data_IF_381565351105
#
_entry.id   IF_381565351105
#
_cell.length_a   1.000
_cell.length_b   1.000
_cell.length_c   1.000
_cell.angle_alpha   90.00
_cell.angle_beta   90.00
_cell.angle_gamma   90.00
#
_symmetry.space_group_name_H-M   'P 1'
#
loop_
_entity.id
_entity.type
_entity.pdbx_description
1 polymer ?
#
# COMPACT_ATOMS: atom_id res chain seq x y z
N UNK A 1 -6.67 -4.59 14.45
CA UNK A 1 -7.78 -4.85 13.26
C UNK A 1 -7.15 -4.90 11.94
N UNK A 2 -6.39 -4.03 11.47
CA UNK A 2 -5.19 -4.67 10.35
C UNK A 2 -4.65 -5.89 10.21
N UNK A 3 -3.80 -5.76 11.29
CA UNK A 3 -2.81 -7.19 11.82
C UNK A 3 -3.55 -8.65 11.87
N UNK A 4 -4.62 -8.16 12.30
CA UNK A 4 -5.85 -9.44 12.43
C UNK A 4 -5.92 -10.01 11.15
N UNK A 5 -6.48 -9.09 10.38
CA UNK A 5 -6.78 -9.16 8.85
C UNK A 5 -5.62 -9.92 8.37
N UNK A 6 -4.72 -9.23 8.38
CA UNK A 6 -3.61 -9.79 8.18
C UNK A 6 -2.57 -11.11 8.22
N UNK A 7 -3.03 -11.12 9.67
CA UNK A 7 -2.95 -12.80 10.28
C UNK A 7 -3.38 -13.91 9.47
N UNK A 8 -4.32 -13.44 8.91
CA UNK A 8 -5.55 -14.84 8.34
C UNK A 8 -5.41 -14.74 7.15
N UNK A 9 -4.11 -13.40 6.40
CA UNK A 9 -3.65 -13.57 4.79
C UNK A 9 -2.09 -13.97 4.90
N UNK A 10 -1.90 -15.27 4.96
CA UNK A 10 -0.17 -15.69 4.51
C UNK A 10 0.23 -14.23 3.45
N UNK A 11 1.20 -13.66 3.54
CA UNK A 11 1.73 -13.06 2.34
C UNK A 11 1.65 -13.69 1.34
N UNK A 12 2.71 -14.70 1.36
CA UNK A 12 3.28 -15.74 0.77
C UNK A 12 2.84 -16.71 0.02
N UNK A 13 1.74 -17.08 0.58
CA UNK A 13 0.64 -18.24 0.22
C UNK A 13 -0.29 -17.43 -0.82
N UNK A 14 -0.75 -15.90 -0.38
CA UNK A 14 -1.78 -15.62 -1.19
C UNK A 14 -0.81 -15.25 -2.96
N UNK A 15 0.24 -14.45 -2.68
CA UNK A 15 1.02 -13.88 -4.00
C UNK A 15 0.90 -15.32 -4.28
N UNK A 16 1.29 -16.31 -4.26
CA UNK A 16 1.51 -17.47 -5.26
C UNK A 16 0.46 -18.01 -5.35
N UNK A 17 -0.56 -18.27 -4.81
CA UNK A 17 -2.01 -18.45 -5.49
C UNK A 17 -2.39 -17.60 -6.60
N UNK A 18 -2.31 -16.02 -6.57
CA UNK A 18 -2.74 -15.48 -7.40
C UNK A 18 -1.45 -14.93 -8.64
N UNK A 19 -0.34 -15.41 -8.19
CA UNK A 19 0.74 -16.00 -9.70
C UNK A 19 0.29 -16.92 -10.39
N UNK A 20 -0.04 -18.07 -9.50
CA UNK A 20 -0.35 -19.58 -10.44
C UNK A 20 -1.79 -19.26 -11.19
N UNK A 21 -3.00 -18.56 -10.68
CA UNK A 21 -4.37 -18.48 -10.95
C UNK A 21 -3.56 -17.39 -12.43
N UNK A 22 -3.27 -16.60 -12.28
CA UNK A 22 -2.68 -15.76 -13.58
C UNK A 22 -1.88 -16.46 -14.58
N UNK A 23 -0.74 -17.44 -14.32
CA UNK A 23 0.12 -18.36 -15.27
C UNK A 23 -1.35 -19.32 -15.64
N UNK A 24 -2.34 -19.81 -15.06
CA UNK A 24 -3.37 -20.93 -15.14
C UNK A 24 -3.92 -19.82 -16.28
N UNK A 25 -4.71 -18.93 -16.35
CA UNK A 25 -5.29 -18.26 -17.10
C UNK A 25 -4.88 -18.26 -18.66
N UNK A 26 -3.44 -17.80 -18.38
CA UNK A 26 -2.74 -17.56 -19.91
C UNK A 26 -2.12 -18.92 -20.24
N UNK A 27 -2.38 -20.22 -20.12
CA UNK A 27 -2.01 -21.03 -20.50
C UNK A 27 -0.74 -22.48 -20.20
N UNK A 28 -0.14 -21.40 -18.80
CA UNK A 28 0.92 -21.77 -18.45
C UNK A 28 2.50 -21.26 -19.17
N UNK A 29 1.95 -20.23 -20.48
CA UNK A 29 2.95 -19.77 -21.09
C UNK A 29 4.53 -19.43 -20.00
N UNK A 30 5.56 -20.19 -20.57
CA UNK A 30 6.86 -19.85 -20.21
C UNK A 30 7.59 -18.05 -20.22
N UNK A 31 8.52 -17.51 -19.24
CA UNK A 31 8.99 -16.49 -19.39
C UNK A 31 8.04 -14.93 -18.97
N UNK A 32 7.21 -16.09 -18.14
CA UNK A 32 6.12 -14.65 -17.52
C UNK A 32 6.28 -14.90 -15.89
N UNK A 33 6.99 -15.80 -15.37
CA UNK A 33 6.73 -16.23 -14.16
C UNK A 33 6.94 -15.14 -13.08
N UNK A 34 7.62 -14.74 -13.03
CA UNK A 34 8.31 -13.70 -12.00
C UNK A 34 7.17 -12.11 -12.80
N UNK A 35 6.60 -12.09 -13.87
CA UNK A 35 5.34 -10.80 -14.09
C UNK A 35 4.36 -11.51 -13.50
N UNK A 36 3.73 -12.56 -13.62
CA UNK A 36 2.90 -12.94 -13.13
C UNK A 36 3.17 -12.66 -10.83
N UNK A 37 4.36 -12.83 -10.83
CA UNK A 37 4.56 -12.91 -9.16
C UNK A 37 4.43 -11.30 -9.16
N UNK A 38 5.31 -11.11 -9.68
CA UNK A 38 5.48 -9.34 -9.50
C UNK A 38 3.66 -8.63 -9.58
N UNK A 39 3.36 -9.15 -10.42
CA UNK A 39 1.37 -8.34 -10.94
C UNK A 39 1.26 -9.07 -9.07
N UNK A 40 1.03 -10.15 -8.77
CA UNK A 40 0.29 -11.03 -7.57
C UNK A 40 0.79 -9.78 -6.42
N UNK A 41 2.17 -9.60 -6.31
CA UNK A 41 2.49 -8.77 -4.83
C UNK A 41 2.43 -7.56 -4.94
N UNK A 42 1.89 -6.15 -6.21
CA UNK A 42 1.19 -5.17 -6.15
C UNK A 42 0.21 -5.29 -5.98
N UNK A 43 -1.02 -6.04 -6.69
CA UNK A 43 -2.13 -6.44 -6.05
C UNK A 43 -2.46 -6.97 -4.71
N UNK A 44 -1.51 -7.57 -4.11
CA UNK A 44 -2.06 -8.20 -2.80
C UNK A 44 -1.26 -6.63 -1.66
N UNK A 45 -0.60 -5.48 -1.86
CA UNK A 45 -0.26 -4.22 -1.52
C UNK A 45 -0.96 -3.38 -1.89
N UNK A 46 -1.94 -3.41 -2.93
CA UNK A 46 -3.02 -2.41 -2.77
C UNK A 46 -4.60 -3.15 -2.27
N UNK A 47 -4.32 -4.40 -1.68
CA UNK A 47 -5.94 -4.76 -0.89
C UNK A 47 -5.47 -4.52 0.44
N UNK A 48 -4.02 -4.41 0.91
CA UNK A 48 -3.73 -3.89 1.85
C UNK A 48 -3.55 -2.82 2.49
N UNK A 49 -3.56 -1.87 1.71
CA UNK A 49 -3.52 -0.41 1.80
C UNK A 49 -4.85 0.18 1.49
N UNK A 50 -5.82 -0.44 0.66
CA UNK A 50 -7.29 -0.18 0.40
C UNK A 50 -7.96 -0.56 1.87
N UNK A 51 -7.75 -1.53 2.29
CA UNK A 51 -8.21 -2.48 3.86
C UNK A 51 -8.03 -1.61 4.72
N UNK A 52 -6.71 -0.74 4.76
CA UNK A 52 -6.33 0.24 5.95
C UNK A 52 -7.14 1.34 5.60
N UNK A 53 -7.49 2.13 4.51
CA UNK A 53 -7.74 3.16 4.20
C UNK A 53 -9.75 3.08 4.47
N UNK A 54 -10.10 1.81 4.66
CA UNK A 54 -11.35 1.83 4.68
C UNK A 54 -11.45 1.43 5.90
N UNK A 55 -10.42 1.18 6.88
CA UNK A 55 -10.95 1.28 8.36
C UNK A 55 -10.79 2.17 9.02
N UNK A 56 -9.59 3.54 8.44
CA UNK A 56 -9.89 4.75 8.98
C UNK A 56 -11.11 5.32 8.44
N UNK A 57 -11.57 5.03 7.49
CA UNK A 57 -13.14 5.71 7.34
C UNK A 57 -14.07 5.35 8.16
N UNK A 58 -14.38 4.38 8.00
CA UNK A 58 -15.61 3.49 8.78
C UNK A 58 -15.77 3.85 10.30
N UNK A 59 -14.11 4.07 11.24
CA UNK A 59 -14.02 4.53 12.40
C UNK A 59 -13.68 6.35 12.87
N UNK A 60 -13.60 6.75 12.34
CA UNK A 60 -13.39 8.04 11.53
C UNK A 60 -12.01 8.21 12.15
N UNK A 61 -11.18 7.25 12.14
CA UNK A 61 -9.79 7.02 12.82
C UNK A 61 -8.64 7.61 11.98
N UNK A 62 -7.98 8.34 13.00
CA UNK A 62 -6.64 9.18 12.40
C UNK A 62 -5.50 8.07 12.39
N UNK A 63 -4.82 8.52 10.97
CA UNK A 63 -3.69 8.05 10.75
C UNK A 63 -2.69 8.03 11.76
N UNK A 64 -2.28 7.01 12.11
CA UNK A 64 -0.89 6.74 13.36
C UNK A 64 0.25 6.35 12.98
N UNK A 65 2.00 6.35 13.23
CA UNK A 65 2.67 6.34 12.75
C UNK A 65 2.70 4.81 12.85
N UNK A 66 1.89 3.99 14.21
CA UNK A 66 2.18 2.51 14.38
C UNK A 66 1.23 2.24 13.45
N UNK A 67 0.14 2.64 13.32
CA UNK A 67 -0.67 2.12 11.60
C UNK A 67 0.00 1.84 10.79
N UNK A 68 0.79 3.06 10.10
CA UNK A 68 1.52 2.87 8.88
C UNK A 68 2.70 2.17 9.19
N UNK A 69 3.15 1.64 10.47
CA UNK A 69 4.43 1.19 10.27
C UNK A 69 3.93 -0.69 10.07
N UNK A 70 2.68 -0.96 10.87
CA UNK A 70 2.55 -2.25 10.33
C UNK A 70 1.63 -2.16 8.98
N UNK A 71 1.44 -1.54 8.37
CA UNK A 71 0.70 -1.64 7.19
C UNK A 71 2.12 -1.38 5.90
N UNK A 72 3.48 -1.31 6.44
CA UNK A 72 4.32 -0.73 5.63
C UNK A 72 5.05 -2.36 6.05
N UNK A 73 4.86 -2.79 7.19
CA UNK A 73 5.58 -4.30 7.17
C UNK A 73 4.74 -5.58 6.50
N UNK A 74 3.32 -5.09 6.52
CA UNK A 74 2.81 -6.17 5.91
C UNK A 74 3.05 -6.33 4.46
N UNK A 75 3.53 -5.02 3.92
CA UNK A 75 3.65 -5.07 2.18
C UNK A 75 4.90 -5.21 2.20
N UNK A 76 5.97 -5.48 3.03
CA UNK A 76 7.23 -5.91 2.99
C UNK A 76 8.22 -5.37 3.27
N UNK A 77 8.20 -3.49 3.54
CA UNK A 77 9.52 -2.60 3.79
C UNK A 77 9.77 -2.99 5.36
N UNK A 78 11.45 -3.44 5.18
CA UNK A 78 12.01 -3.56 5.99
C UNK A 78 12.27 -2.32 6.99
N UNK A 79 12.50 -2.86 8.16
CA UNK A 79 13.29 -2.17 9.39
C UNK A 79 12.49 -0.57 9.03
N UNK A 80 10.78 -0.91 9.48
CA UNK A 80 9.93 0.45 9.50
C UNK A 80 10.26 1.03 10.81
N UNK A 81 10.80 0.47 11.91
CA UNK A 81 11.12 0.73 13.03
C UNK A 81 12.00 2.71 12.98
N UNK A 82 12.65 2.01 12.41
CA UNK A 82 13.44 3.74 12.04
C UNK A 82 12.54 5.11 11.49
N UNK A 83 11.32 4.89 10.84
CA UNK A 83 10.58 5.99 10.53
C UNK A 83 9.92 6.65 11.38
N UNK A 84 9.76 7.95 11.69
CA UNK A 84 9.43 8.53 12.34
C UNK A 84 8.66 9.75 12.11
N UNK A 85 8.54 9.82 11.23
CA UNK A 85 7.66 10.85 10.12
C UNK A 85 6.76 9.67 9.56
N UNK A 86 5.21 10.35 9.57
CA UNK A 86 4.30 9.70 8.79
C UNK A 86 4.49 9.85 7.23
N UNK A 87 4.98 11.52 6.59
CA UNK A 87 5.38 11.39 5.74
C UNK A 87 6.15 10.43 4.98
N UNK A 88 7.68 10.06 6.25
CA UNK A 88 8.54 9.32 4.55
C UNK A 88 7.88 8.11 4.77
N UNK A 89 7.17 7.53 5.71
CA UNK A 89 6.80 6.11 5.70
C UNK A 89 5.28 5.27 4.76
N UNK A 90 4.62 6.99 4.31
CA UNK A 90 3.66 7.11 3.59
C UNK A 90 4.49 7.53 2.03
N UNK A 91 5.57 7.72 2.02
CA UNK A 91 6.19 7.98 0.62
C UNK A 91 7.27 6.18 0.61
N UNK A 92 7.67 5.86 1.62
CA UNK A 92 8.11 4.28 1.47
C UNK A 92 6.76 3.74 0.63
N UNK A 93 5.75 3.58 1.55
CA UNK A 93 4.53 2.73 1.03
C UNK A 93 4.26 2.29 -0.50
N UNK A 94 4.25 4.58 -0.81
CA UNK A 94 4.16 4.76 -2.31
C UNK A 94 5.11 4.26 -3.40
N UNK A 95 6.48 4.42 -2.74
CA UNK A 95 7.90 3.78 -3.82
C UNK A 95 7.17 1.91 -3.61
N UNK A 96 7.08 1.76 -2.44
CA UNK A 96 7.07 0.22 -2.40
C UNK A 96 5.73 -0.33 -3.90
N UNK A 97 4.85 0.46 -3.32
CA UNK A 97 3.74 0.19 -4.30
C UNK A 97 3.52 0.75 -6.22
N UNK A 98 5.14 1.08 -6.63
CA UNK A 98 5.10 1.58 -7.76
C UNK A 98 4.14 3.45 -8.10
N UNK A 99 3.84 3.21 -7.30
CA UNK A 99 3.67 4.73 -7.48
C UNK A 99 4.49 5.80 -7.02
N UNK A 100 4.48 6.65 -7.57
CA UNK A 100 4.51 8.20 -7.88
C UNK A 100 4.86 8.82 -6.10
N UNK A 101 5.88 9.00 -5.35
CA UNK A 101 5.31 9.43 -4.30
C UNK A 101 4.96 11.28 -4.67
N UNK A 102 3.57 11.14 -4.33
CA UNK A 102 2.94 12.30 -3.91
C UNK A 102 2.62 12.84 -2.89
N UNK A 103 2.69 12.67 -1.64
CA UNK A 103 2.07 12.85 -0.47
C UNK A 103 3.34 13.55 0.06
N UNK A 104 2.98 14.75 -0.18
CA UNK A 104 3.95 15.99 0.45
C UNK A 104 5.59 15.81 -0.42
N UNK A 105 5.43 15.38 -1.38
CA UNK A 105 6.82 15.27 -2.31
C UNK A 105 7.18 16.59 -2.59
N UNK A 106 6.50 17.90 -2.51
CA UNK A 106 6.89 19.17 -2.96
C UNK A 106 5.47 20.03 -1.73
N UNK A 107 5.43 21.02 -1.80
CA UNK A 107 4.53 21.87 -0.92
C UNK A 107 3.53 22.03 -2.42
N UNK A 108 3.97 22.00 -3.25
CA UNK A 108 2.44 22.77 -4.66
C UNK A 108 2.84 21.81 -5.72
N UNK A 109 3.08 20.75 -5.42
CA UNK A 109 3.21 19.85 -6.33
C UNK A 109 1.61 18.66 -5.93
N UNK A 110 0.61 18.78 -6.98
CA UNK A 110 -0.54 18.08 -7.14
C UNK A 110 -0.63 16.56 -7.18
N UNK A 111 -1.05 15.58 -7.01
CA UNK A 111 -0.96 14.41 -7.21
C UNK A 111 -1.91 14.26 -8.68
N UNK A 112 -0.67 14.09 -9.49
CA UNK A 112 -1.20 13.78 -10.86
C UNK A 112 -1.33 12.43 -11.41
N UNK A 113 -1.34 11.44 -10.60
CA UNK A 113 -2.01 9.97 -10.83
C UNK A 113 -3.95 9.97 -10.84
N UNK A 114 -4.41 9.38 -11.63
CA UNK A 114 -5.71 9.49 -11.29
C UNK A 114 -6.36 8.91 -10.42
N UNK A 115 -5.72 7.81 -10.26
CA UNK A 115 -6.49 6.61 -9.26
C UNK A 115 -5.88 6.66 -7.86
N UNK A 116 -5.06 7.38 -7.75
CA UNK A 116 -4.14 7.03 -6.78
C UNK A 116 -5.32 7.23 -4.94
N UNK A 117 -4.62 5.93 -4.37
CA UNK A 117 -5.70 5.64 -3.33
C UNK A 117 -5.42 6.46 -2.07
N UNK A 118 -4.21 7.45 -2.08
CA UNK A 118 -3.76 8.08 -1.03
C UNK A 118 -4.74 9.32 -1.31
N UNK A 119 -4.80 9.71 -2.35
CA UNK A 119 -5.64 11.02 -2.52
C UNK A 119 -6.47 11.82 -1.66
N UNK A 120 -7.47 11.20 -1.12
CA UNK A 120 -8.30 11.64 -0.15
C UNK A 120 -7.78 11.91 1.42
N UNK A 121 -6.73 10.78 1.57
CA UNK A 121 -5.56 11.30 3.05
C UNK A 121 -4.88 12.33 2.74
N UNK A 122 -3.99 12.43 1.47
CA UNK A 122 -3.61 13.09 0.98
C UNK A 122 -3.85 14.62 1.61
N UNK A 123 -5.32 15.10 0.49
CA UNK A 123 -6.05 16.03 0.81
C UNK A 123 -6.66 16.80 2.37
N UNK A 124 -7.05 14.95 3.28
CA UNK A 124 -7.37 15.86 4.46
C UNK A 124 -6.50 16.21 4.88
N UNK A 125 -4.79 15.17 5.36
CA UNK A 125 -3.53 15.83 5.75
C UNK A 125 -3.14 17.45 5.52
N UNK A 126 -3.78 17.82 3.94
CA UNK A 126 -3.50 19.32 3.54
C UNK A 126 -4.14 20.51 4.68
N UNK A 127 -5.68 20.09 4.49
CA UNK A 127 -6.87 20.96 4.75
C UNK A 127 -6.88 21.27 6.32
N UNK A 128 -6.06 20.03 7.40
CA UNK A 128 -5.83 20.42 8.66
C UNK A 128 -4.72 21.54 8.38
N UNK A 129 -3.75 21.97 7.88
CA UNK A 129 -3.16 22.70 7.93
C UNK A 129 -3.13 24.27 7.10
N UNK A 130 -4.08 24.64 6.79
CA UNK A 130 -4.74 25.71 6.38
C UNK A 130 -5.74 26.13 7.60
N UNK A 131 -5.58 25.93 8.21
CA UNK A 131 -6.19 26.54 9.30
C UNK A 131 -5.43 27.61 10.31
#
# INVERSE_FOLDING_TARGET
>A
MLSHFAKTINRHQWISEAAYFSAEARGFESGKELDDWLAAEMAYSEILITTYIAMLEEDDAVITISGLKQLAALIGIEHTDVFNSDVELIQAIQNATKHSPCFRYEPNRLCEEMDCKWRKECRKLISVWYR
#
